data_IF_380128518779
#
_entry.id   IF_380128518779
#
_cell.length_a   1.000
_cell.length_b   1.000
_cell.length_c   1.000
_cell.angle_alpha   90.00
_cell.angle_beta   90.00
_cell.angle_gamma   90.00
#
_symmetry.space_group_name_H-M   'P 1'
#
loop_
_entity.id
_entity.type
_entity.pdbx_description
1 polymer ?
#
# COMPACT_ATOMS: atom_id res chain seq x y z
N UNK A 1 -17.78 17.63 -20.41
CA UNK A 1 -17.07 15.84 -20.10
C UNK A 1 -18.07 14.94 -19.89
N UNK A 2 -18.13 14.04 -21.16
CA UNK A 2 -18.49 12.72 -20.74
C UNK A 2 -18.38 12.17 -19.55
N UNK A 3 -19.07 12.13 -18.60
CA UNK A 3 -18.92 10.90 -17.78
C UNK A 3 -18.60 9.49 -17.62
N UNK A 4 -17.68 9.51 -18.53
CA UNK A 4 -17.82 7.48 -18.97
C UNK A 4 -18.16 6.73 -17.44
N UNK A 5 -19.06 6.45 -17.48
CA UNK A 5 -19.69 5.69 -16.40
C UNK A 5 -18.99 4.42 -16.42
N UNK A 6 -18.14 3.66 -15.69
CA UNK A 6 -17.65 2.37 -15.65
C UNK A 6 -18.62 1.35 -15.58
N UNK A 7 -18.92 1.25 -16.57
CA UNK A 7 -19.89 0.13 -16.78
C UNK A 7 -19.22 -1.19 -17.17
N UNK A 8 -18.69 -1.89 -17.33
CA UNK A 8 -17.38 -2.40 -17.67
C UNK A 8 -17.03 -3.27 -16.62
N UNK A 9 -17.05 -4.53 -16.03
CA UNK A 9 -16.27 -5.02 -14.85
C UNK A 9 -14.85 -4.89 -14.97
N UNK A 10 -14.35 -5.46 -16.02
CA UNK A 10 -12.97 -4.88 -16.06
C UNK A 10 -12.83 -3.34 -15.77
N UNK A 11 -13.56 -2.56 -16.34
CA UNK A 11 -12.90 -0.86 -15.85
C UNK A 11 -13.65 -0.82 -14.35
N UNK A 12 -14.17 -1.55 -13.87
CA UNK A 12 -14.49 -1.39 -12.52
C UNK A 12 -13.35 -2.19 -11.22
N UNK A 13 -12.82 -3.57 -12.07
CA UNK A 13 -11.26 -4.08 -11.21
C UNK A 13 -10.75 -2.79 -11.48
N UNK A 14 -10.29 -2.22 -12.73
CA UNK A 14 -9.22 -1.49 -12.92
C UNK A 14 -9.08 0.13 -12.17
N UNK A 15 -10.82 0.63 -12.07
CA UNK A 15 -10.55 1.77 -11.15
C UNK A 15 -10.25 0.98 -9.50
N UNK A 16 -11.09 0.05 -8.92
CA UNK A 16 -10.68 -0.55 -7.74
C UNK A 16 -9.33 -0.72 -7.91
N UNK A 17 -8.50 -1.29 -8.25
CA UNK A 17 -7.11 -1.42 -8.05
C UNK A 17 -6.27 0.04 -8.54
N UNK A 18 -6.59 0.71 -9.26
CA UNK A 18 -6.25 2.03 -9.11
C UNK A 18 -6.19 3.00 -7.39
N UNK A 19 -7.04 3.02 -7.35
CA UNK A 19 -7.74 3.50 -6.47
C UNK A 19 -7.03 3.28 -4.96
N UNK A 20 -6.92 1.80 -4.79
CA UNK A 20 -5.99 0.83 -3.66
C UNK A 20 -4.60 1.66 -3.82
N UNK A 21 -4.16 0.99 -5.35
CA UNK A 21 -2.68 1.63 -5.00
C UNK A 21 -2.67 2.44 -4.66
N UNK A 22 -2.89 4.24 -5.11
CA UNK A 22 -2.62 5.03 -4.79
C UNK A 22 -3.13 5.52 -3.73
N UNK A 23 -4.35 4.99 -2.58
CA UNK A 23 -4.23 4.96 -0.99
C UNK A 23 -3.23 4.22 -0.46
N UNK A 24 -2.84 3.12 -0.95
CA UNK A 24 -1.42 2.35 -0.49
C UNK A 24 0.30 3.47 -0.39
N UNK A 25 -0.03 3.95 -1.92
CA UNK A 25 1.25 5.07 -1.73
C UNK A 25 0.64 6.28 -0.82
N UNK A 26 -0.39 6.85 -0.42
CA UNK A 26 -0.12 7.79 0.27
C UNK A 26 0.04 7.52 1.74
N UNK A 27 -0.37 6.41 2.14
CA UNK A 27 -0.08 5.60 3.52
C UNK A 27 1.55 5.10 3.61
N UNK A 28 2.01 4.88 2.46
CA UNK A 28 3.72 4.54 2.55
C UNK A 28 4.78 5.83 2.53
N UNK A 29 3.73 6.79 1.67
CA UNK A 29 4.77 8.83 2.10
C UNK A 29 4.46 9.02 3.33
N UNK A 30 3.30 8.86 4.04
CA UNK A 30 2.82 9.35 5.11
C UNK A 30 3.75 8.86 6.31
N UNK A 31 4.19 7.80 6.43
CA UNK A 31 5.05 6.73 7.09
C UNK A 31 6.32 7.17 6.80
N UNK A 32 6.63 6.94 5.34
CA UNK A 32 7.94 7.66 5.62
C UNK A 32 8.37 8.86 6.38
N UNK A 33 7.81 10.13 5.61
CA UNK A 33 7.95 11.38 6.83
C UNK A 33 7.89 11.37 8.17
N UNK A 34 7.15 10.40 8.44
CA UNK A 34 7.01 9.81 9.68
C UNK A 34 7.75 8.88 10.76
N UNK A 35 8.61 8.22 9.86
CA UNK A 35 9.47 6.93 10.41
C UNK A 35 9.87 6.91 11.59
N UNK A 36 10.16 7.84 12.29
CA UNK A 36 11.64 8.05 13.17
C UNK A 36 10.38 7.64 14.13
N UNK A 37 9.20 7.90 13.96
CA UNK A 37 8.18 8.28 15.05
C UNK A 37 7.40 6.94 15.47
N UNK A 38 7.36 5.87 14.40
CA UNK A 38 6.41 4.13 13.88
C UNK A 38 7.28 3.73 14.89
N UNK A 39 5.99 2.85 15.68
CA UNK A 39 6.59 1.83 16.04
C UNK A 39 6.71 0.20 15.09
N UNK A 40 7.63 -0.77 15.84
CA UNK A 40 8.45 -1.92 14.86
C UNK A 40 6.95 -2.69 14.18
N UNK A 41 6.11 -2.70 14.61
CA UNK A 41 4.71 -3.42 14.26
C UNK A 41 4.41 -2.26 12.92
N UNK A 42 4.30 -0.83 13.03
CA UNK A 42 3.34 -0.15 12.31
C UNK A 42 5.01 -0.17 10.97
N UNK A 43 5.57 0.08 11.10
CA UNK A 43 6.72 -0.35 10.24
C UNK A 43 6.75 -1.47 9.49
N UNK A 44 6.49 -2.92 10.22
CA UNK A 44 6.75 -3.81 9.27
C UNK A 44 5.18 -4.01 9.04
N UNK A 45 4.43 -3.85 9.05
CA UNK A 45 3.01 -3.63 8.51
C UNK A 45 3.17 -2.70 7.31
N UNK A 46 3.82 -1.56 7.02
CA UNK A 46 4.09 -0.48 5.73
C UNK A 46 4.75 -1.66 5.12
N UNK A 47 5.91 -2.53 5.91
CA UNK A 47 6.50 -3.33 4.44
C UNK A 47 5.47 -4.79 3.57
N UNK A 48 4.51 -4.96 4.71
CA UNK A 48 3.62 -5.75 4.26
C UNK A 48 2.70 -5.36 3.37
N UNK A 49 2.37 -3.92 3.15
CA UNK A 49 1.62 -3.40 2.65
C UNK A 49 2.22 -3.36 1.15
N UNK A 50 3.86 -2.70 1.19
CA UNK A 50 4.53 -2.23 -0.08
C UNK A 50 4.76 -3.49 -0.62
N UNK A 51 5.23 -4.89 -0.10
CA UNK A 51 4.87 -5.81 -0.65
C UNK A 51 3.74 -6.73 -1.40
N UNK A 52 2.66 -6.47 -0.37
CA UNK A 52 1.15 -6.80 -0.97
C UNK A 52 0.51 -5.58 -2.30
N UNK A 53 1.21 -4.83 -2.55
CA UNK A 53 1.21 -3.86 -3.70
C UNK A 53 1.80 -4.01 -5.17
N UNK A 54 2.96 -5.08 -4.75
CA UNK A 54 3.88 -5.41 -5.75
C UNK A 54 3.22 -5.96 -6.93
N UNK A 55 2.49 -7.05 -7.01
CA UNK A 55 1.61 -7.65 -7.89
C UNK A 55 0.48 -6.85 -8.66
N UNK A 56 0.10 -5.60 -8.18
CA UNK A 56 -0.86 -4.70 -8.58
C UNK A 56 -0.28 -3.19 -9.32
N UNK A 57 1.30 -3.20 -9.02
CA UNK A 57 2.24 -2.05 -9.22
C UNK A 57 1.95 -2.17 -10.61
N UNK A 58 2.30 -1.65 -11.82
CA UNK A 58 2.78 -1.53 -12.93
C UNK A 58 4.24 -1.03 -13.08
N UNK A 59 5.36 -1.66 -13.76
CA UNK A 59 6.23 -1.16 -14.25
C UNK A 59 7.59 -0.56 -13.04
N UNK A 60 8.07 0.45 -12.97
CA UNK A 60 8.69 1.19 -12.25
C UNK A 60 7.91 0.97 -10.79
N UNK A 61 6.83 1.26 -10.83
CA UNK A 61 6.25 1.14 -9.78
C UNK A 61 6.35 -0.35 -8.53
N UNK A 62 6.17 -0.76 -9.41
CA UNK A 62 6.25 -2.12 -8.87
C UNK A 62 7.61 -2.64 -8.46
N UNK A 63 8.75 -2.20 -9.07
CA UNK A 63 10.19 -1.79 -8.61
C UNK A 63 10.41 -1.12 -7.15
N UNK A 64 10.01 -0.20 -7.14
CA UNK A 64 9.85 0.57 -6.10
C UNK A 64 9.24 0.16 -4.57
N UNK A 65 7.90 -0.52 -4.96
CA UNK A 65 7.18 -1.44 -3.97
C UNK A 65 7.96 -2.50 -3.32
N UNK A 66 8.83 -3.22 -3.93
CA UNK A 66 10.06 -4.34 -3.45
C UNK A 66 11.03 -3.41 -2.92
N UNK A 67 11.52 -2.61 -3.47
CA UNK A 67 12.47 -1.49 -2.53
C UNK A 67 12.02 -1.23 -0.89
N UNK A 68 11.24 -0.21 -0.83
CA UNK A 68 10.12 -0.09 0.02
C UNK A 68 9.85 -0.76 1.21
N UNK A 69 9.19 -2.35 0.94
CA UNK A 69 8.99 -3.16 1.27
C UNK A 69 10.37 -3.56 2.26
N UNK A 70 11.79 -3.90 1.80
CA UNK A 70 12.61 -4.17 2.48
C UNK A 70 13.05 -3.19 3.13
N UNK A 71 13.08 -1.88 3.21
CA UNK A 71 13.59 -0.66 3.72
C UNK A 71 12.25 -0.85 5.03
N UNK A 72 11.22 -1.04 5.05
CA UNK A 72 10.25 -0.94 6.38
C UNK A 72 10.32 -2.00 7.33
N UNK A 73 10.98 -3.45 6.32
CA UNK A 73 11.10 -4.49 6.97
C UNK A 73 12.74 -4.49 7.83
N UNK A 74 13.53 -3.68 7.29
CA UNK A 74 14.77 -3.63 7.60
C UNK A 74 14.59 -2.23 9.29
N UNK A 75 13.54 -1.73 9.16
CA UNK A 75 13.59 -0.47 10.15
C UNK A 75 12.98 -1.10 11.04
N UNK A 76 11.56 -2.29 10.95
CA UNK A 76 11.12 -3.45 11.92
C UNK A 76 11.97 -3.99 12.51
N UNK A 77 13.18 -4.32 12.13
CA UNK A 77 13.85 -5.06 12.62
C UNK A 77 13.59 -6.76 12.80
N UNK A 78 12.61 -6.92 11.26
CA UNK A 78 12.39 -8.18 10.77
C UNK A 78 12.84 -8.46 9.79
N UNK A 79 12.97 -10.01 9.44
CA UNK A 79 13.93 -10.59 8.04
C UNK A 79 12.63 -9.87 6.83
N UNK A 80 13.78 -10.38 5.78
CA UNK A 80 12.41 -9.81 4.85
C UNK A 80 11.61 -11.13 4.33
N UNK A 81 10.20 -10.75 4.23
CA UNK A 81 9.93 -11.51 4.02
C UNK A 81 9.46 -12.21 2.10
N UNK A 82 9.02 -12.70 2.04
CA UNK A 82 8.06 -13.25 0.30
C UNK A 82 7.30 -12.42 0.23
N UNK A 83 6.75 -11.69 -1.07
CA UNK A 83 5.89 -10.89 -1.28
C UNK A 83 4.44 -11.80 -1.42
N UNK A 84 3.25 -11.49 -0.55
CA UNK A 84 1.87 -12.39 -1.08
C UNK A 84 1.00 -11.95 -1.74
N UNK A 85 0.61 -12.62 -2.53
CA UNK A 85 -0.88 -11.97 -3.77
C UNK A 85 -2.01 -12.01 -2.48
N UNK A 86 -2.80 -10.78 -2.34
CA UNK A 86 -3.96 -10.83 -1.04
C UNK A 86 -4.71 -10.35 -2.33
N UNK A 87 -6.33 -10.81 -2.20
CA UNK A 87 -7.32 -9.80 -2.75
C UNK A 87 -7.69 -8.28 -2.89
N UNK A 88 -7.80 -7.76 -4.08
CA UNK A 88 -8.16 -6.04 -3.90
C UNK A 88 -9.06 -5.82 -2.41
N UNK A 89 -9.88 -6.64 -2.01
CA UNK A 89 -10.78 -6.04 -1.28
C UNK A 89 -10.00 -6.24 0.33
N UNK A 90 -8.97 -7.34 0.38
CA UNK A 90 -8.14 -7.65 1.52
C UNK A 90 -7.29 -6.27 1.64
N UNK A 91 -6.28 -5.84 0.67
CA UNK A 91 -5.68 -4.72 0.39
C UNK A 91 -5.99 -3.69 0.58
N UNK A 92 -7.08 -3.18 0.60
CA UNK A 92 -8.00 -2.30 0.76
C UNK A 92 -8.21 -1.35 2.05
N UNK A 93 -8.78 -3.20 2.63
CA UNK A 93 -8.95 -3.05 4.24
C UNK A 93 -7.66 -2.59 4.84
N UNK A 94 -6.53 -3.07 4.21
CA UNK A 94 -4.80 -3.18 4.66
C UNK A 94 -5.01 -1.41 5.13
N UNK A 95 -5.04 -1.09 3.72
CA UNK A 95 -5.02 0.48 3.53
C UNK A 95 -5.77 1.46 3.94
N UNK A 96 -7.22 1.17 4.56
CA UNK A 96 -7.48 1.56 5.12
C UNK A 96 -7.57 2.23 7.06
N UNK A 97 -7.23 0.81 6.88
CA UNK A 97 -6.43 0.62 8.84
C UNK A 97 -5.35 1.20 8.95
N UNK A 98 -4.20 1.19 7.93
CA UNK A 98 -2.92 2.21 8.06
C UNK A 98 -3.55 3.72 8.07
N UNK A 99 -3.93 4.01 7.08
CA UNK A 99 -4.53 5.20 6.75
C UNK A 99 -4.98 6.05 8.15
N UNK A 100 -5.64 4.82 8.97
CA UNK A 100 -6.49 5.70 10.93
C UNK A 100 -5.56 6.07 11.22
N UNK A 101 -4.59 4.65 11.27
CA UNK A 101 -3.18 5.06 11.98
C UNK A 101 -2.17 6.78 11.64
N UNK A 102 -2.13 6.92 10.37
CA UNK A 102 -1.92 7.90 10.11
C UNK A 102 -2.38 9.05 10.47
N UNK A 103 -3.86 9.39 9.98
CA UNK A 103 -4.94 10.66 10.40
C UNK A 103 -4.25 11.29 11.68
N UNK A 104 -3.74 12.12 11.61
CA UNK A 104 -4.10 13.00 12.78
C UNK A 104 -5.21 13.16 13.78
N UNK A 105 -5.59 12.77 14.56
CA UNK A 105 -6.93 12.92 15.85
C UNK A 105 -7.30 14.45 15.40
N UNK A 106 -7.79 14.69 14.81
CA UNK A 106 -8.87 16.48 14.48
C UNK A 106 -9.01 16.86 15.67
#
# INVERSE_FOLDING_TARGET
>A
MGVHRVTSEAAKAYAARERILGGGITVLGLAAENVSKLDGETLERCGDLAGALLPYSPGYVGKMMLITARLFWRLASVEEKEGKVIPLEELEKTVEELKRKFKPLA
#
